data_IF_959253615598
#
_entry.id   IF_959253615598
#
_cell.length_a   1.000
_cell.length_b   1.000
_cell.length_c   1.000
_cell.angle_alpha   90.00
_cell.angle_beta   90.00
_cell.angle_gamma   90.00
#
_symmetry.space_group_name_H-M   'P 1'
#
loop_
_entity.id
_entity.type
_entity.pdbx_description
1 polymer ?
#
# COMPACT_ATOMS: atom_id res chain seq x y z
N UNK A 1 -34.22 -51.53 30.02
CA UNK A 1 -33.94 -51.38 28.87
C UNK A 1 -34.12 -50.24 27.94
N UNK A 2 -34.75 -49.11 28.52
CA UNK A 2 -34.97 -48.11 27.99
C UNK A 2 -34.08 -46.63 28.34
N UNK A 3 -33.45 -47.31 29.51
CA UNK A 3 -32.33 -46.26 30.07
C UNK A 3 -30.72 -46.33 29.44
N UNK A 4 -30.50 -47.42 28.86
CA UNK A 4 -29.06 -47.95 28.30
C UNK A 4 -29.31 -47.09 26.49
N UNK A 5 -30.37 -46.94 26.26
CA UNK A 5 -31.12 -46.30 24.97
C UNK A 5 -30.99 -44.92 24.75
N UNK A 6 -31.05 -44.20 26.02
CA UNK A 6 -30.63 -42.84 26.61
C UNK A 6 -29.35 -42.56 26.36
N UNK A 7 -28.31 -43.46 26.87
CA UNK A 7 -27.03 -43.15 26.82
C UNK A 7 -26.37 -43.23 25.59
N UNK A 8 -27.02 -44.31 24.74
CA UNK A 8 -26.31 -44.66 23.43
C UNK A 8 -25.99 -43.55 22.33
N UNK A 9 -27.67 -42.68 22.58
CA UNK A 9 -27.72 -41.37 21.38
C UNK A 9 -26.88 -40.21 22.02
N UNK A 10 -26.27 -40.01 23.14
CA UNK A 10 -25.43 -39.28 23.85
C UNK A 10 -23.86 -39.03 23.54
N UNK A 11 -23.79 -40.12 22.90
CA UNK A 11 -22.12 -40.57 22.27
C UNK A 11 -21.86 -40.55 20.41
N UNK A 12 -23.09 -39.63 19.95
CA UNK A 12 -23.19 -39.72 18.88
C UNK A 12 -23.25 -38.38 17.96
N UNK A 13 -22.71 -37.13 18.94
CA UNK A 13 -23.05 -35.93 18.95
C UNK A 13 -21.60 -35.16 19.25
N UNK A 14 -20.32 -36.32 19.13
CA UNK A 14 -19.21 -35.65 18.93
C UNK A 14 -18.14 -35.83 18.13
N UNK A 15 -18.14 -35.94 16.74
CA UNK A 15 -17.88 -35.55 15.33
C UNK A 15 -17.79 -34.12 15.57
N UNK A 16 -17.64 -32.82 16.14
CA UNK A 16 -17.01 -32.14 15.88
C UNK A 16 -15.93 -31.77 15.15
N UNK A 17 -16.03 -31.72 14.33
CA UNK A 17 -15.15 -31.85 12.72
C UNK A 17 -13.83 -31.27 13.39
N UNK A 18 -13.08 -32.39 12.89
CA UNK A 18 -11.55 -31.81 12.87
C UNK A 18 -10.84 -31.25 11.56
N UNK A 19 -10.95 -30.19 10.81
CA UNK A 19 -10.69 -29.73 9.60
C UNK A 19 -9.38 -29.54 10.28
N UNK A 20 -8.24 -30.07 9.59
CA UNK A 20 -6.81 -30.32 9.46
C UNK A 20 -6.83 -28.66 8.83
N UNK A 21 -5.71 -28.06 9.71
CA UNK A 21 -5.12 -26.36 8.89
C UNK A 21 -4.72 -26.49 7.26
N UNK A 22 -4.86 -26.33 6.65
CA UNK A 22 -4.89 -26.11 5.14
C UNK A 22 -2.89 -26.01 4.95
N UNK A 23 -2.31 -26.52 4.42
CA UNK A 23 -0.85 -26.53 4.08
C UNK A 23 -0.21 -24.97 3.78
N UNK A 24 0.28 -24.76 4.32
CA UNK A 24 0.83 -23.58 4.27
C UNK A 24 1.54 -23.03 3.17
N UNK A 25 1.18 -22.63 1.78
CA UNK A 25 1.11 -22.18 0.55
C UNK A 25 1.67 -20.82 0.50
N UNK A 26 3.06 -20.44 0.71
CA UNK A 26 3.75 -19.13 0.39
C UNK A 26 3.83 -18.24 -0.45
N UNK A 27 3.38 -19.03 -2.00
CA UNK A 27 3.53 -18.34 -3.55
C UNK A 27 1.79 -18.16 -3.30
N UNK A 28 1.10 -18.52 -2.81
CA UNK A 28 -0.25 -18.23 -2.73
C UNK A 28 -0.73 -16.98 -1.81
N UNK A 29 -0.14 -17.08 -0.74
CA UNK A 29 -0.19 -16.09 0.12
C UNK A 29 0.07 -14.64 -0.08
N UNK A 30 -0.73 -13.33 0.05
CA UNK A 30 -0.73 -12.31 -0.10
C UNK A 30 0.26 -11.75 0.30
N UNK A 31 0.61 -10.48 -0.83
CA UNK A 31 2.17 -10.20 -0.78
C UNK A 31 2.28 -8.92 0.46
N UNK A 32 3.78 -9.13 0.94
CA UNK A 32 3.99 -8.12 2.13
C UNK A 32 4.60 -6.95 1.35
N UNK A 33 4.29 -5.63 2.05
CA UNK A 33 4.88 -4.26 1.75
C UNK A 33 5.85 -4.17 2.63
N UNK A 34 6.37 -3.54 2.75
CA UNK A 34 7.04 -2.31 3.95
C UNK A 34 7.02 -1.30 3.23
N UNK A 35 7.38 -0.09 3.86
CA UNK A 35 7.53 1.23 3.18
C UNK A 35 8.83 2.22 4.05
N UNK A 36 9.27 2.66 3.35
CA UNK A 36 10.67 3.48 3.80
C UNK A 36 10.70 5.11 2.93
N UNK A 37 10.41 5.42 4.32
CA UNK A 37 9.78 7.25 3.74
C UNK A 37 10.90 7.92 3.92
N UNK A 38 12.07 8.60 3.32
CA UNK A 38 12.95 9.58 3.51
C UNK A 38 12.87 10.83 2.85
N UNK A 39 12.90 11.92 3.39
CA UNK A 39 13.11 13.16 3.00
C UNK A 39 13.99 13.63 3.05
N UNK A 40 14.56 14.11 2.07
CA UNK A 40 16.02 15.36 2.30
C UNK A 40 15.74 16.70 3.16
N UNK A 41 16.64 17.18 3.37
CA UNK A 41 17.08 18.67 3.94
C UNK A 41 16.15 19.86 3.12
N UNK A 42 16.39 19.59 2.03
CA UNK A 42 15.50 20.53 1.07
C UNK A 42 14.27 20.28 0.51
N UNK A 43 13.54 19.70 1.04
CA UNK A 43 12.69 18.58 0.71
C UNK A 43 11.40 20.15 0.70
N UNK A 44 10.59 19.66 -0.67
CA UNK A 44 9.67 21.33 -0.39
C UNK A 44 9.99 22.59 -0.04
N UNK A 45 10.74 22.71 -1.20
CA UNK A 45 10.76 24.43 -0.69
C UNK A 45 9.91 25.28 -0.70
N UNK A 46 9.75 26.13 0.30
CA UNK A 46 8.65 27.33 -0.36
C UNK A 46 9.09 28.77 -1.15
N UNK A 47 8.38 29.53 -1.86
CA UNK A 47 9.17 30.57 -2.84
C UNK A 47 9.58 31.24 -1.69
N UNK A 48 10.65 31.19 -0.56
CA UNK A 48 11.75 31.33 -0.03
C UNK A 48 13.14 30.74 0.20
N UNK A 49 12.60 29.58 -0.58
CA UNK A 49 13.53 28.40 -0.36
C UNK A 49 13.59 27.52 0.48
N UNK A 50 13.37 28.15 2.13
CA UNK A 50 13.33 26.78 3.04
C UNK A 50 11.87 25.82 2.95
N UNK A 51 12.76 24.24 3.65
CA UNK A 51 12.39 23.29 3.22
C UNK A 51 11.24 23.42 4.08
N UNK A 52 10.17 22.58 3.75
CA UNK A 52 8.90 22.47 3.86
C UNK A 52 8.29 21.15 4.19
N UNK A 53 7.25 20.75 5.14
CA UNK A 53 6.89 19.14 4.98
C UNK A 53 6.38 19.18 4.13
N UNK A 54 5.85 17.70 3.40
CA UNK A 54 5.43 16.97 2.53
C UNK A 54 4.63 16.25 2.66
N UNK A 55 2.63 16.42 2.46
CA UNK A 55 1.91 15.34 2.20
C UNK A 55 1.98 14.40 0.77
N UNK A 56 2.10 13.07 1.12
CA UNK A 56 2.43 11.92 0.61
C UNK A 56 1.35 10.86 0.71
N UNK A 57 0.91 10.69 -0.93
CA UNK A 57 0.06 9.47 -0.70
C UNK A 57 0.09 8.76 -1.78
N UNK A 58 -0.15 7.03 -0.84
CA UNK A 58 0.32 6.02 -1.73
C UNK A 58 -1.04 4.91 -1.96
N UNK A 59 -0.93 5.02 -3.40
CA UNK A 59 -1.75 4.03 -3.82
C UNK A 59 -1.39 2.65 -3.93
N UNK A 60 -2.42 1.88 -3.44
CA UNK A 60 -2.57 0.88 -4.16
C UNK A 60 -3.71 0.40 -5.65
N UNK A 61 -3.05 0.23 -6.54
CA UNK A 61 -3.48 0.26 -8.18
C UNK A 61 -4.12 -1.32 -8.99
N UNK A 62 -4.61 -1.28 -9.47
CA UNK A 62 -5.12 -2.56 -10.39
C UNK A 62 -4.22 -2.37 -11.47
N UNK A 63 -4.38 -1.25 -11.95
CA UNK A 63 -3.31 -0.41 -13.46
C UNK A 63 -3.37 0.58 -12.85
N UNK A 64 -2.10 1.15 -13.81
CA UNK A 64 -1.41 2.30 -13.20
C UNK A 64 -1.71 3.59 -14.15
N UNK A 65 -1.84 3.00 -15.73
CA UNK A 65 -2.39 3.90 -16.75
C UNK A 65 -3.19 5.03 -16.40
N UNK A 66 -4.22 5.20 -15.75
CA UNK A 66 -4.86 6.43 -15.08
C UNK A 66 -4.78 7.30 -14.13
N UNK A 67 -3.42 6.43 -13.56
CA UNK A 67 -2.66 7.18 -12.06
C UNK A 67 -1.75 8.16 -13.04
N UNK A 68 -1.34 7.67 -13.99
CA UNK A 68 0.14 8.06 -14.74
C UNK A 68 -0.18 9.13 -15.73
N UNK A 69 -1.29 8.84 -16.10
CA UNK A 69 -2.02 9.47 -16.96
C UNK A 69 -2.86 10.86 -16.63
N UNK A 70 -3.44 11.14 -15.28
CA UNK A 70 -4.01 11.92 -14.62
C UNK A 70 -2.97 13.31 -13.84
N UNK A 71 -3.89 14.19 -14.29
CA UNK A 71 -2.81 15.59 -13.87
C UNK A 71 -2.57 15.42 -12.50
N UNK A 72 -2.12 16.46 -12.04
CA UNK A 72 -2.21 16.69 -10.15
C UNK A 72 -3.60 17.49 -10.00
N UNK A 73 -4.26 18.31 -10.26
CA UNK A 73 -5.50 18.82 -10.07
C UNK A 73 -6.65 17.59 -10.02
N UNK A 74 -6.65 16.49 -11.05
CA UNK A 74 -7.26 15.70 -10.98
C UNK A 74 -7.99 14.50 -10.39
N UNK A 75 -5.86 14.18 -9.79
CA UNK A 75 -6.29 13.31 -8.41
C UNK A 75 -6.13 13.98 -7.19
N UNK A 76 -5.63 15.41 -6.89
CA UNK A 76 -5.78 15.80 -6.28
C UNK A 76 -7.40 16.31 -5.67
N UNK A 77 -8.08 16.52 -6.73
CA UNK A 77 -9.44 17.09 -6.67
C UNK A 77 -10.48 15.60 -6.60
N UNK A 78 -10.07 14.43 -7.26
CA UNK A 78 -11.28 13.60 -6.57
C UNK A 78 -10.27 12.56 -7.60
N UNK A 79 -9.19 11.63 -6.83
CA UNK A 79 -8.46 10.72 -7.65
C UNK A 79 -9.38 9.50 -7.76
N UNK A 80 -10.21 9.15 -6.71
CA UNK A 80 -11.62 7.91 -6.60
C UNK A 80 -12.07 8.05 -8.63
N UNK A 81 -12.36 9.31 -9.05
CA UNK A 81 -13.44 9.39 -10.41
C UNK A 81 -11.84 9.59 -11.24
N UNK A 82 -10.70 10.37 -10.77
CA UNK A 82 -9.81 9.71 -12.05
C UNK A 82 -9.72 8.42 -12.10
N UNK A 83 -9.34 7.78 -10.94
CA UNK A 83 -8.81 6.37 -11.14
C UNK A 83 -9.63 5.60 -11.63
N UNK A 84 -11.32 5.71 -11.47
CA UNK A 84 -11.95 4.84 -11.71
C UNK A 84 -11.70 3.52 -10.80
N UNK A 85 -12.27 2.54 -11.86
CA UNK A 85 -11.69 1.20 -11.37
C UNK A 85 -10.67 0.76 -11.41
N UNK A 86 -9.47 1.88 -11.46
CA UNK A 86 -8.05 1.32 -11.04
C UNK A 86 -7.73 1.25 -9.73
N UNK A 87 -8.67 2.17 -8.92
CA UNK A 87 -8.46 2.74 -7.53
C UNK A 87 -8.69 1.26 -6.48
N UNK A 88 -7.56 0.94 -5.46
CA UNK A 88 -8.07 -0.12 -5.07
C UNK A 88 -7.98 0.21 -3.09
N UNK A 89 -6.70 1.09 -2.78
CA UNK A 89 -6.54 1.40 -1.87
C UNK A 89 -5.66 2.85 -1.71
N UNK A 90 -5.98 3.49 -0.06
CA UNK A 90 -4.70 4.94 -0.15
C UNK A 90 -3.99 4.74 1.11
N UNK A 91 -3.27 5.16 1.33
CA UNK A 91 -2.40 5.16 2.41
C UNK A 91 -1.82 6.68 2.50
N UNK A 92 -2.34 7.77 3.90
CA UNK A 92 -1.93 8.79 4.03
C UNK A 92 -0.54 9.44 4.65
N UNK A 93 0.43 10.41 4.63
CA UNK A 93 1.69 10.56 5.30
C UNK A 93 1.65 11.71 4.93
N UNK A 94 2.68 12.34 6.35
CA UNK A 94 3.38 13.44 6.10
C UNK A 94 4.62 13.04 6.23
N UNK A 95 5.86 13.51 6.31
CA UNK A 95 7.36 13.95 6.49
C UNK A 95 7.61 15.00 6.59
N UNK A 96 7.95 15.55 7.87
CA UNK A 96 9.14 16.81 8.17
C UNK A 96 10.38 16.87 7.12
N UNK A 97 11.01 17.92 6.85
CA UNK A 97 12.48 17.92 6.33
C UNK A 97 13.28 17.42 7.23
N UNK A 98 14.21 16.22 6.56
CA UNK A 98 15.39 14.79 7.15
C UNK A 98 14.44 14.23 7.53
N UNK A 99 13.50 13.37 7.69
CA UNK A 99 12.89 13.00 8.52
C UNK A 99 12.88 11.46 7.70
N UNK A 100 12.98 10.45 8.27
CA UNK A 100 12.88 8.72 7.92
C UNK A 100 11.33 8.50 9.06
N UNK A 101 10.19 7.88 8.11
CA UNK A 101 9.17 7.01 8.44
C UNK A 101 9.39 5.60 8.01
N UNK A 102 9.36 4.91 8.99
CA UNK A 102 9.48 3.20 8.26
C UNK A 102 8.12 2.95 8.72
N UNK A 103 6.97 1.97 7.72
CA UNK A 103 6.25 1.27 8.19
C UNK A 103 5.80 -0.02 8.06
N UNK A 104 5.87 -0.56 8.63
CA UNK A 104 5.47 -2.24 9.05
C UNK A 104 5.13 -3.16 8.19
N UNK A 105 4.88 -4.46 7.93
CA UNK A 105 5.04 -5.20 7.19
C UNK A 105 3.44 -5.25 7.50
N UNK A 106 3.16 -5.16 6.07
CA UNK A 106 1.31 -5.35 5.91
C UNK A 106 1.19 -5.80 4.59
N UNK A 107 0.00 -6.59 4.46
CA UNK A 107 -0.18 -7.55 3.13
C UNK A 107 -1.36 -6.45 2.44
N UNK A 108 -0.94 -7.22 1.02
CA UNK A 108 -1.21 -6.04 -0.32
C UNK A 108 -2.46 -6.23 -0.53
N UNK A 109 -4.04 -5.75 -1.60
CA UNK A 109 -5.35 -6.53 -1.71
C UNK A 109 -4.42 -7.03 -2.48
N UNK A 110 -5.51 -8.27 -3.00
CA UNK A 110 -5.42 -9.21 -3.83
C UNK A 110 -5.46 -8.75 -5.40
N UNK A 111 -6.54 -7.86 -5.68
CA UNK A 111 -6.55 -6.93 -7.10
C UNK A 111 -5.49 -6.01 -7.05
N UNK A 112 -4.08 -5.40 -6.18
CA UNK A 112 -3.23 -4.60 -6.10
C UNK A 112 -2.03 -5.24 -6.96
N UNK A 113 -1.92 -4.57 -8.12
CA UNK A 113 -0.21 -4.91 -9.47
C UNK A 113 0.42 -4.02 -9.41
N UNK A 114 0.08 -2.77 -8.76
CA UNK A 114 0.76 -1.67 -8.54
C UNK A 114 0.81 -0.83 -7.54
N UNK A 115 2.16 -0.25 -7.29
CA UNK A 115 2.02 0.84 -5.95
C UNK A 115 2.47 2.53 -6.65
N UNK A 116 1.41 3.15 -6.53
CA UNK A 116 1.59 4.52 -7.18
C UNK A 116 2.27 5.79 -5.91
N UNK A 117 2.71 6.78 -5.51
CA UNK A 117 3.18 7.26 -4.75
C UNK A 117 3.14 8.99 -5.58
N UNK A 118 2.30 9.57 -4.76
CA UNK A 118 1.82 11.25 -4.90
C UNK A 118 2.48 11.89 -4.01
N UNK A 119 3.37 12.88 -4.18
CA UNK A 119 3.54 14.04 -3.27
C UNK A 119 2.67 15.28 -3.38
N UNK A 120 2.15 15.95 -2.44
CA UNK A 120 2.04 17.26 -3.09
C UNK A 120 2.75 18.45 -2.29
N UNK A 121 3.97 18.23 -3.09
CA UNK A 121 4.98 19.28 -3.59
C UNK A 121 3.72 20.92 -3.64
N UNK A 122 4.81 22.12 -2.85
CA UNK A 122 4.32 23.72 -3.32
C UNK A 122 3.84 23.86 -4.59
N UNK A 123 5.05 23.72 -5.49
CA UNK A 123 5.10 23.79 -7.20
C UNK A 123 5.14 22.37 -7.75
N UNK A 124 4.01 22.08 -7.78
CA UNK A 124 4.17 20.48 -8.66
C UNK A 124 4.30 20.65 -10.40
N UNK A 125 4.40 22.01 -10.94
CA UNK A 125 4.55 21.76 -11.82
C UNK A 125 6.26 21.60 -12.15
N UNK A 126 6.96 22.00 -11.55
CA UNK A 126 8.69 22.18 -11.61
C UNK A 126 8.77 20.53 -11.55
N UNK A 127 8.21 19.82 -11.28
CA UNK A 127 7.80 18.85 -10.17
C UNK A 127 7.88 17.37 -10.90
N UNK A 128 8.60 15.93 -10.60
CA UNK A 128 8.28 14.80 -10.73
C UNK A 128 7.54 14.43 -9.65
N UNK A 129 6.15 15.13 -9.38
CA UNK A 129 5.69 14.60 -8.36
C UNK A 129 4.73 12.92 -7.62
N UNK A 130 4.79 12.55 -8.91
CA UNK A 130 4.40 11.30 -8.77
C UNK A 130 4.96 10.15 -9.12
N UNK A 131 5.08 8.84 -8.93
CA UNK A 131 6.03 7.74 -9.51
C UNK A 131 4.79 6.25 -9.71
N UNK A 132 4.87 5.36 -9.78
CA UNK A 132 4.52 3.94 -10.05
C UNK A 132 5.36 2.95 -10.18
N UNK A 133 4.85 2.06 -9.27
CA UNK A 133 6.42 0.64 -9.64
C UNK A 133 4.85 -0.42 -9.35
N UNK A 134 5.46 -1.41 -10.32
CA UNK A 134 4.83 -3.13 -10.66
C UNK A 134 5.12 -3.91 -9.57
N UNK A 135 4.24 -4.46 -8.96
CA UNK A 135 4.10 -5.25 -7.76
C UNK A 135 3.79 -6.62 -8.38
N UNK A 136 3.90 -8.12 -7.71
CA UNK A 136 3.23 -8.86 -7.79
C UNK A 136 2.54 -8.86 -6.13
N UNK A 137 1.13 -9.35 -6.78
CA UNK A 137 0.19 -9.11 -5.75
C UNK A 137 0.15 -10.64 -4.49
N UNK A 138 0.71 -11.83 -4.71
CA UNK A 138 0.62 -12.82 -4.26
C UNK A 138 2.33 -13.42 -4.04
N UNK A 139 2.74 -13.83 -2.84
CA UNK A 139 3.95 -15.08 -2.82
C UNK A 139 5.09 -13.85 -2.77
N UNK A 140 5.15 -12.91 -2.72
CA UNK A 140 6.78 -11.62 -2.96
C UNK A 140 6.27 -11.55 -1.46
N UNK A 141 7.38 -10.82 -0.76
CA UNK A 141 8.00 -9.39 -0.19
C UNK A 141 8.58 -8.52 -0.82
N UNK A 142 7.89 -7.49 -0.49
CA UNK A 142 8.94 -5.78 -0.77
C UNK A 142 9.36 -5.00 0.14
N UNK A 143 10.44 -4.64 0.18
CA UNK A 143 10.96 -2.84 0.27
C UNK A 143 10.79 -2.17 -0.75
N UNK A 144 10.09 -0.93 -0.17
CA UNK A 144 9.75 0.31 -1.24
C UNK A 144 10.26 1.33 -0.44
N UNK A 145 11.84 1.52 -0.90
CA UNK A 145 12.10 3.46 -0.55
C UNK A 145 11.11 4.15 -1.35
N UNK A 146 10.86 5.04 -0.69
CA UNK A 146 10.77 6.63 -1.37
C UNK A 146 11.21 7.59 -1.12
N UNK A 147 12.02 8.26 -1.65
CA UNK A 147 12.78 9.42 -1.71
C UNK A 147 11.92 10.30 -1.74
N UNK A 148 12.47 11.65 -0.96
CA UNK A 148 11.33 12.78 -1.51
C UNK A 148 12.71 14.08 -1.41
N UNK A 149 12.72 14.98 -2.57
CA UNK A 149 13.89 15.83 -2.60
C UNK A 149 13.66 16.62 -3.30
N UNK A 150 13.58 17.84 -3.21
CA UNK A 150 12.98 19.15 -3.77
C UNK A 150 11.73 19.35 -4.18
N UNK A 151 11.15 19.22 -5.18
CA UNK A 151 9.70 18.76 -5.77
C UNK A 151 10.01 17.21 -6.17
N UNK A 152 10.60 16.34 -6.09
CA UNK A 152 10.70 15.02 -6.91
C UNK A 152 10.79 13.93 -6.10
N UNK A 153 10.20 13.12 -6.53
CA UNK A 153 9.61 11.50 -5.49
C UNK A 153 10.31 10.63 -6.61
N UNK A 154 11.60 9.72 -5.74
CA UNK A 154 11.84 8.50 -6.35
C UNK A 154 10.96 7.36 -5.74
N UNK A 155 10.90 6.35 -6.33
CA UNK A 155 10.32 5.38 -5.75
C UNK A 155 11.57 3.69 -6.33
N UNK A 156 12.01 3.32 -5.06
CA UNK A 156 12.40 1.60 -5.93
C UNK A 156 11.92 0.51 -4.93
N UNK A 157 12.55 -0.27 -5.22
CA UNK A 157 12.19 -1.58 -4.90
C UNK A 157 13.45 -2.00 -4.37
N UNK A 158 13.54 -2.06 -3.06
CA UNK A 158 15.28 -2.41 -2.63
C UNK A 158 14.85 -3.86 -2.06
N UNK A 159 15.95 -4.89 -3.23
CA UNK A 159 15.52 -6.36 -3.00
C UNK A 159 17.71 -6.59 -1.69
#
# INVERSE_FOLDING_TARGET
MIRVLWMLCSLLMLTACSSAPEPYEPAKAQTKLTFSLVSDDLVNPNIWGESSPVEIQVFELKDDSMFMSADYDQLKKDYKTALRSNFVKIYDYVLLPEQFKFIDAFEVDEETNYIGVMAHFAEPELSEWKKAVKILNKGREYHLLMMFKDYNVKLDRVE
#
